data_IF_805506654926
#
_entry.id   IF_805506654926
#
_cell.length_a   1.000
_cell.length_b   1.000
_cell.length_c   1.000
_cell.angle_alpha   90.00
_cell.angle_beta   90.00
_cell.angle_gamma   90.00
#
_symmetry.space_group_name_H-M   'P 1'
#
loop_
_entity.id
_entity.type
_entity.pdbx_description
1 polymer ?
#
# COMPACT_ATOMS: atom_id res chain seq x y z
N UNK A 1 13.51 10.78 -0.32
CA UNK A 1 14.70 9.93 -0.08
C UNK A 1 14.51 8.70 -0.45
N UNK A 2 15.35 7.61 -1.45
CA UNK A 2 15.17 6.74 -2.12
C UNK A 2 15.71 5.55 -1.58
N UNK A 3 14.93 4.87 -1.08
CA UNK A 3 14.91 4.02 -0.32
C UNK A 3 15.70 2.64 -1.14
N UNK A 4 16.53 1.83 -0.97
CA UNK A 4 17.30 1.01 -1.84
C UNK A 4 16.59 -0.55 -2.04
N UNK A 5 15.38 -0.67 -1.87
CA UNK A 5 14.40 -1.28 -2.47
C UNK A 5 13.07 -1.20 -3.55
N UNK A 6 13.80 -0.62 -4.56
CA UNK A 6 12.94 -0.26 -5.55
C UNK A 6 11.84 0.58 -5.37
N UNK A 7 10.88 1.80 -6.03
CA UNK A 7 9.95 2.55 -5.77
C UNK A 7 8.99 2.15 -5.97
N UNK A 8 8.39 1.32 -4.40
CA UNK A 8 6.90 1.15 -4.26
C UNK A 8 6.00 2.15 -4.74
N UNK A 9 5.32 2.14 -5.44
CA UNK A 9 4.31 3.29 -5.97
C UNK A 9 3.00 2.77 -5.49
N UNK A 10 2.34 3.66 -4.74
CA UNK A 10 0.96 4.01 -4.24
C UNK A 10 0.44 4.69 -4.66
N UNK A 11 -0.88 5.06 -5.54
CA UNK A 11 -1.96 5.55 -5.75
C UNK A 11 -2.92 5.22 -4.37
N UNK A 12 -3.40 6.26 -3.85
CA UNK A 12 -4.30 6.66 -3.05
C UNK A 12 -5.62 8.14 -3.53
N UNK A 13 -7.17 7.38 -4.13
CA UNK A 13 -7.75 8.21 -4.41
C UNK A 13 -8.76 8.41 -3.50
N UNK A 14 -8.46 9.90 -3.24
CA UNK A 14 -9.43 10.18 -1.99
C UNK A 14 -10.15 11.53 -2.56
N UNK A 15 -12.13 11.23 -2.11
CA UNK A 15 -12.93 12.07 -2.43
C UNK A 15 -13.70 12.23 -1.38
N UNK A 16 -13.59 14.11 -1.49
CA UNK A 16 -14.78 14.68 -0.18
C UNK A 16 -14.08 14.32 0.85
N UNK A 17 -12.44 14.36 1.23
CA UNK A 17 -11.95 13.90 2.37
C UNK A 17 -11.90 11.88 2.89
N UNK A 18 -12.57 11.36 2.23
CA UNK A 18 -12.46 9.67 2.58
C UNK A 18 -11.39 9.40 1.41
N UNK A 19 -10.89 8.16 1.74
CA UNK A 19 -10.58 7.10 1.16
C UNK A 19 -11.61 6.34 0.18
N UNK A 20 -11.25 6.25 -1.20
CA UNK A 20 -12.27 5.95 -2.16
C UNK A 20 -11.79 4.92 -2.41
N UNK A 21 -10.36 4.49 -3.35
CA UNK A 21 -9.76 3.59 -3.78
C UNK A 21 -8.15 3.89 -3.47
N UNK A 22 -7.57 2.52 -3.30
CA UNK A 22 -6.72 2.41 -3.39
C UNK A 22 -6.01 1.49 -4.24
N UNK A 23 -4.35 1.73 -4.54
CA UNK A 23 -3.78 1.29 -5.77
C UNK A 23 -2.90 1.60 -5.96
N UNK A 24 -2.17 0.25 -6.08
CA UNK A 24 -0.65 -0.67 -5.86
C UNK A 24 -0.32 -0.55 -7.37
N UNK A 25 0.49 1.09 -7.64
CA UNK A 25 1.15 1.19 -9.27
C UNK A 25 2.48 0.70 -9.74
N UNK A 26 3.11 0.15 -8.42
CA UNK A 26 4.54 -0.52 -8.49
C UNK A 26 4.85 -1.01 -7.31
N UNK A 27 5.01 -2.75 -6.58
CA UNK A 27 4.57 -3.28 -5.54
C UNK A 27 6.38 -3.64 -5.37
N UNK A 28 6.84 -4.21 -6.67
CA UNK A 28 8.12 -4.55 -6.37
C UNK A 28 8.60 -5.19 -7.80
N UNK A 29 10.40 -4.80 -8.17
CA UNK A 29 10.93 -5.78 -9.72
C UNK A 29 11.40 -6.98 -8.82
N UNK A 30 11.98 -6.68 -7.62
CA UNK A 30 13.33 -7.71 -6.98
C UNK A 30 12.69 -9.23 -7.09
N UNK A 31 11.20 -9.57 -6.71
CA UNK A 31 11.02 -11.54 -6.42
C UNK A 31 10.08 -11.35 -7.16
N UNK A 32 9.96 -12.67 -7.86
CA UNK A 32 8.59 -12.64 -8.85
C UNK A 32 7.59 -13.69 -7.12
N UNK A 33 8.46 -14.34 -6.53
CA UNK A 33 7.79 -14.40 -4.94
C UNK A 33 6.92 -13.50 -4.55
N UNK A 34 7.94 -12.49 -4.00
CA UNK A 34 7.03 -10.96 -3.54
C UNK A 34 5.73 -10.76 -4.66
N UNK A 35 5.97 -10.86 -5.79
CA UNK A 35 4.79 -10.43 -6.82
C UNK A 35 3.07 -11.46 -6.57
N UNK A 36 4.05 -12.35 -6.45
CA UNK A 36 2.61 -13.23 -6.04
C UNK A 36 1.90 -13.17 -4.80
N UNK A 37 2.79 -12.94 -4.35
CA UNK A 37 2.32 -12.44 -2.72
C UNK A 37 1.53 -11.10 -2.70
N UNK A 38 1.98 -10.19 -2.96
CA UNK A 38 1.43 -8.93 -3.55
C UNK A 38 0.65 -8.76 -4.11
N UNK A 39 0.36 -9.51 -5.41
CA UNK A 39 -1.09 -9.94 -6.03
C UNK A 39 -2.06 -9.82 -4.84
N UNK A 40 -1.84 -11.58 -4.05
CA UNK A 40 -2.98 -11.89 -3.21
C UNK A 40 -2.82 -10.78 -2.17
N UNK A 41 -2.34 -10.51 -1.40
CA UNK A 41 -2.27 -9.36 -0.29
C UNK A 41 -2.53 -7.59 -0.73
N UNK A 42 -2.37 -7.32 -2.43
CA UNK A 42 -3.39 -5.82 -3.16
C UNK A 42 -4.69 -5.57 -2.57
N UNK A 43 -5.55 -7.02 -3.47
CA UNK A 43 -7.14 -6.68 -2.49
C UNK A 43 -7.13 -6.56 -1.17
N UNK A 44 -6.89 -7.36 -0.39
CA UNK A 44 -7.05 -7.60 1.03
C UNK A 44 -6.69 -6.38 1.96
N UNK A 45 -5.19 -5.53 1.50
CA UNK A 45 -4.89 -4.25 1.71
C UNK A 45 -5.43 -3.42 1.62
N UNK A 46 -5.68 -3.21 0.01
CA UNK A 46 -6.68 -1.79 -0.05
C UNK A 46 -8.24 -2.31 0.48
N UNK A 47 -8.91 -3.56 0.46
CA UNK A 47 -9.92 -3.78 1.57
C UNK A 47 -9.98 -3.10 2.65
N UNK A 48 -8.83 -3.70 3.59
CA UNK A 48 -8.58 -3.09 5.27
C UNK A 48 -8.43 -1.80 5.08
N UNK A 49 -7.38 -1.16 4.20
CA UNK A 49 -7.43 0.49 4.10
C UNK A 49 -8.44 1.21 3.67
N UNK A 50 -9.51 0.57 3.47
CA UNK A 50 -10.73 1.48 2.69
C UNK A 50 -11.84 0.85 3.88
N UNK A 51 -11.39 0.63 4.67
CA UNK A 51 -12.55 -0.25 5.79
C UNK A 51 -12.04 0.66 7.15
N UNK A 52 -10.59 0.83 7.05
CA UNK A 52 -9.87 1.63 8.78
C UNK A 52 -9.92 3.62 7.67
N UNK A 53 -9.95 3.62 6.70
CA UNK A 53 -10.13 4.73 6.21
C UNK A 53 -8.44 5.49 6.64
N UNK A 54 -7.22 4.47 6.73
CA UNK A 54 -5.79 4.96 7.26
C UNK A 54 -4.78 3.41 6.83
N UNK A 55 -3.96 4.05 6.77
CA UNK A 55 -2.27 3.06 6.57
C UNK A 55 -2.53 2.22 7.78
N UNK A 56 -3.10 2.85 8.48
CA UNK A 56 -3.23 1.71 10.30
C UNK A 56 -3.61 0.08 10.06
N UNK A 57 -3.08 -0.30 8.87
CA UNK A 57 -3.62 -1.52 8.70
C UNK A 57 -3.12 -3.09 8.87
N UNK A 58 -3.50 -3.95 9.82
CA UNK A 58 -2.72 -5.51 9.72
C UNK A 58 -1.89 -5.82 8.68
N UNK A 59 -0.80 -6.16 8.83
CA UNK A 59 0.11 -6.83 7.85
C UNK A 59 -0.90 -7.90 7.64
N UNK A 60 -0.74 -8.68 6.27
CA UNK A 60 -1.24 -9.85 5.84
C UNK A 60 -0.38 -10.99 6.11
N UNK A 61 -0.43 -12.04 6.88
CA UNK A 61 0.02 -13.04 7.23
C UNK A 61 1.18 -13.99 5.79
N UNK A 62 2.01 -14.01 5.72
CA UNK A 62 2.65 -14.03 4.13
C UNK A 62 3.58 -12.75 3.65
N UNK A 63 3.07 -11.77 4.05
CA UNK A 63 3.22 -10.68 2.78
C UNK A 63 3.34 -9.13 3.92
N UNK A 64 4.20 -9.53 4.88
CA UNK A 64 4.54 -9.25 5.51
C UNK A 64 5.54 -7.40 5.01
N UNK A 65 6.39 -8.05 4.59
CA UNK A 65 7.38 -6.97 3.88
C UNK A 65 6.53 -6.45 2.99
N UNK A 66 5.87 -6.67 1.90
CA UNK A 66 5.04 -6.07 0.92
C UNK A 66 3.92 -4.84 1.59
N UNK A 67 3.08 -5.75 2.77
CA UNK A 67 2.54 -4.43 3.24
C UNK A 67 3.19 -3.27 3.90
N UNK A 68 4.21 -3.75 4.84
CA UNK A 68 5.09 -2.58 5.62
C UNK A 68 5.61 -1.48 4.32
N UNK A 69 6.02 -1.85 3.19
CA UNK A 69 6.10 -1.01 2.08
C UNK A 69 5.23 -0.65 1.96
N UNK A 70 3.97 -0.93 1.78
CA UNK A 70 2.97 -0.56 0.79
C UNK A 70 2.09 0.57 2.00
N UNK A 71 2.01 0.32 2.89
CA UNK A 71 1.54 1.45 3.99
C UNK A 71 2.56 2.28 4.43
N UNK A 72 3.83 1.75 4.12
CA UNK A 72 4.59 3.48 4.38
C UNK A 72 4.37 4.58 3.26
N UNK A 73 4.10 3.89 1.94
CA UNK A 73 4.06 4.85 0.98
C UNK A 73 2.75 5.01 0.95
N UNK A 74 2.03 4.27 0.80
CA UNK A 74 0.10 5.36 2.00
C UNK A 74 0.28 5.97 2.35
N UNK A 75 0.69 6.12 3.80
CA UNK A 75 1.02 6.78 4.73
C UNK A 75 1.91 8.30 4.15
N UNK A 76 2.58 8.12 3.57
CA UNK A 76 3.51 9.24 3.02
C UNK A 76 2.51 9.82 2.12
N UNK A 77 1.60 9.26 1.01
CA UNK A 77 0.23 9.99 0.18
C UNK A 77 -0.48 10.65 0.68
N UNK A 78 -1.23 9.98 2.06
CA UNK A 78 -2.52 10.25 2.88
C UNK A 78 -1.66 11.73 3.74
N UNK A 79 -0.20 12.00 4.11
CA UNK A 79 0.22 12.83 4.96
C UNK A 79 0.18 13.84 3.78
N UNK A 80 0.58 13.70 2.59
CA UNK A 80 0.79 14.60 1.51
C UNK A 80 -0.08 15.26 1.14
N UNK A 81 -1.65 14.28 1.15
CA UNK A 81 -2.68 14.92 1.31
C UNK A 81 -3.41 15.78 2.05
N UNK A 82 -2.08 15.64 2.85
CA UNK A 82 -3.43 16.34 4.75
C UNK A 82 -4.56 15.71 4.96
N UNK A 83 -4.29 14.50 4.94
CA UNK A 83 -5.58 13.40 5.10
C UNK A 83 -5.16 12.96 6.89
#
# INVERSE_FOLDING_TARGET
>A
METRFGTVQVQVTIKAGVITDVTALHLTDQEQRSVQISARAAPLLRSEVLSAQSANVQTIGGATYTSEAYLTSLQAALDAAHF
#
